data_IF_273639186817
#
_entry.id   IF_273639186817
#
_cell.length_a   1.000
_cell.length_b   1.000
_cell.length_c   1.000
_cell.angle_alpha   90.00
_cell.angle_beta   90.00
_cell.angle_gamma   90.00
#
_symmetry.space_group_name_H-M   'P 1'
#
loop_
_entity.id
_entity.type
_entity.pdbx_description
1 polymer ?
#
# COMPACT_ATOMS: atom_id res chain seq x y z
N UNK A 1 -5.45 15.77 -19.48
CA UNK A 1 -4.84 15.77 -18.37
C UNK A 1 -3.93 17.17 -18.15
N UNK A 2 -4.47 18.14 -17.61
CA UNK A 2 -3.34 19.35 -17.20
C UNK A 2 -2.29 18.71 -17.00
N UNK A 3 -1.03 18.99 -17.36
CA UNK A 3 0.80 18.59 -16.36
C UNK A 3 0.53 19.39 -15.12
N UNK A 4 0.44 19.21 -14.09
CA UNK A 4 0.68 20.03 -12.76
C UNK A 4 2.14 19.46 -12.15
N UNK A 5 2.59 20.59 -12.06
CA UNK A 5 3.90 20.64 -10.86
C UNK A 5 3.92 19.82 -9.69
N UNK A 6 4.51 19.23 -9.68
CA UNK A 6 4.89 18.90 -8.23
C UNK A 6 5.24 19.84 -6.86
N UNK A 7 4.51 20.27 -6.40
CA UNK A 7 5.09 21.22 -5.48
C UNK A 7 6.19 20.69 -4.31
N UNK A 8 6.96 21.56 -3.75
CA UNK A 8 7.55 21.16 -2.63
C UNK A 8 7.12 20.00 -1.60
N UNK A 9 5.68 20.69 -1.12
CA UNK A 9 4.91 20.42 -0.31
C UNK A 9 4.26 18.90 -0.49
N UNK A 10 3.96 18.53 -2.09
CA UNK A 10 3.59 17.54 -2.10
C UNK A 10 5.10 16.41 -2.32
N UNK A 11 6.24 16.78 -2.79
CA UNK A 11 7.22 16.01 -2.54
C UNK A 11 7.63 15.64 -1.16
N UNK A 12 7.38 16.33 -0.07
CA UNK A 12 7.56 16.37 1.21
C UNK A 12 6.76 15.05 1.85
N UNK A 13 5.25 15.10 1.04
CA UNK A 13 4.50 14.12 1.95
C UNK A 13 4.43 13.00 1.49
N UNK A 14 4.91 13.10 -0.32
CA UNK A 14 5.20 11.67 -1.05
C UNK A 14 6.39 10.93 -0.34
N UNK A 15 7.51 11.54 -0.11
CA UNK A 15 8.44 11.29 1.08
C UNK A 15 8.06 10.33 2.22
N UNK A 16 7.34 11.56 3.09
CA UNK A 16 6.37 11.07 4.66
C UNK A 16 6.11 9.68 3.95
N UNK A 17 4.72 9.64 3.34
CA UNK A 17 4.52 8.31 2.99
C UNK A 17 5.31 6.87 2.48
N UNK A 18 6.20 7.27 1.90
CA UNK A 18 7.04 6.11 1.77
C UNK A 18 8.23 5.52 2.42
N UNK A 19 8.38 6.59 3.92
CA UNK A 19 8.96 5.98 4.87
C UNK A 19 7.62 5.95 5.99
N UNK A 20 6.49 6.11 5.84
CA UNK A 20 5.40 5.18 6.44
C UNK A 20 5.69 4.18 6.04
N UNK A 21 5.45 3.60 4.87
CA UNK A 21 5.53 2.36 3.93
C UNK A 21 6.54 1.83 4.21
N UNK A 22 8.21 2.22 5.17
CA UNK A 22 8.99 1.75 5.51
C UNK A 22 8.78 0.97 6.64
N UNK A 23 7.97 2.02 8.11
CA UNK A 23 7.74 1.80 9.52
C UNK A 23 6.74 0.77 9.13
N UNK A 24 5.21 0.97 8.63
CA UNK A 24 5.05 -0.27 8.30
C UNK A 24 4.51 -2.00 7.80
N UNK A 25 6.44 -2.08 6.58
CA UNK A 25 6.66 -2.90 6.36
C UNK A 25 7.89 -4.11 7.51
N UNK A 26 7.80 -3.17 8.54
CA UNK A 26 9.40 -3.38 9.68
C UNK A 26 8.55 -3.36 10.85
N UNK A 27 7.32 -2.79 11.15
CA UNK A 27 6.74 -2.73 12.84
C UNK A 27 6.58 -4.12 13.45
N UNK A 28 6.02 -5.20 12.12
CA UNK A 28 6.24 -6.35 13.02
C UNK A 28 6.93 -7.15 12.80
N UNK A 29 8.45 -6.64 12.47
CA UNK A 29 9.74 -7.50 12.09
C UNK A 29 10.62 -8.08 13.60
N UNK A 30 10.29 -7.13 14.65
CA UNK A 30 10.26 -7.96 15.87
C UNK A 30 9.18 -8.50 16.75
N UNK A 31 8.68 -8.84 16.07
CA UNK A 31 7.40 -10.38 16.62
C UNK A 31 7.95 -11.31 15.20
N UNK A 32 8.35 -12.17 15.62
CA UNK A 32 8.91 -13.60 14.84
C UNK A 32 7.44 -14.13 14.90
N UNK A 33 6.06 -13.94 16.03
CA UNK A 33 4.88 -14.97 15.79
C UNK A 33 3.61 -14.14 15.13
N UNK A 34 4.77 -12.58 14.95
CA UNK A 34 3.22 -12.47 13.66
C UNK A 34 3.56 -12.22 11.87
N UNK A 35 4.23 -13.48 11.97
CA UNK A 35 3.84 -13.98 10.35
C UNK A 35 3.47 -15.36 10.11
N UNK A 36 2.84 -15.24 8.70
CA UNK A 36 2.16 -16.65 8.45
C UNK A 36 2.88 -17.02 6.80
N UNK A 37 3.08 -18.31 6.94
CA UNK A 37 4.02 -18.88 6.29
C UNK A 37 4.82 -17.77 5.56
N UNK A 38 5.68 -17.54 6.55
CA UNK A 38 7.00 -16.74 6.29
C UNK A 38 7.29 -15.13 5.64
N UNK A 39 4.93 -14.85 5.74
CA UNK A 39 5.18 -13.94 5.79
C UNK A 39 4.76 -12.78 6.36
N UNK A 40 5.41 -11.53 6.92
CA UNK A 40 5.67 -10.45 8.09
C UNK A 40 3.86 -9.75 7.70
N UNK A 41 3.42 -10.05 9.14
CA UNK A 41 1.94 -9.57 9.28
C UNK A 41 1.88 -7.59 9.07
N UNK A 42 2.02 -7.34 8.13
CA UNK A 42 2.90 -5.83 7.91
C UNK A 42 1.48 -4.91 8.29
N UNK A 43 1.76 -3.22 8.14
CA UNK A 43 0.86 -2.46 8.34
C UNK A 43 0.72 -1.41 6.87
N UNK A 44 1.86 -2.29 5.76
CA UNK A 44 2.05 -1.56 4.52
C UNK A 44 0.47 -1.15 3.72
N UNK A 45 -0.43 -1.72 3.62
CA UNK A 45 -1.62 -2.07 3.30
C UNK A 45 -2.33 -0.97 3.67
N UNK A 46 -1.95 -0.67 5.11
CA UNK A 46 -2.69 0.59 5.57
C UNK A 46 -2.10 2.19 5.42
N UNK A 47 -1.03 1.99 5.19
CA UNK A 47 -0.49 2.98 4.88
C UNK A 47 -0.21 3.27 3.34
N UNK A 48 -0.35 2.62 2.54
CA UNK A 48 -0.91 2.55 1.07
C UNK A 48 -2.30 3.43 0.38
N UNK A 49 -3.14 2.55 1.49
CA UNK A 49 -4.64 2.76 1.36
C UNK A 49 -4.68 4.58 1.73
N UNK A 50 -3.94 4.92 3.33
CA UNK A 50 -4.27 5.98 3.55
C UNK A 50 -3.26 7.08 2.84
N UNK A 51 -2.47 6.72 2.20
CA UNK A 51 -1.29 7.69 1.19
C UNK A 51 -2.85 7.93 -0.25
N UNK A 52 -3.30 6.71 -0.42
CA UNK A 52 -4.57 7.15 -1.82
C UNK A 52 -5.24 7.96 -1.67
N UNK A 53 -5.77 8.26 -0.16
CA UNK A 53 -7.07 9.03 0.40
C UNK A 53 -6.72 10.34 0.48
N UNK A 54 -5.33 10.16 1.13
CA UNK A 54 -4.81 11.68 1.48
C UNK A 54 -4.26 12.43 0.34
N UNK A 55 -3.41 12.03 -0.42
CA UNK A 55 -2.76 12.34 -1.67
C UNK A 55 -3.19 12.67 -2.86
N UNK A 56 -4.17 11.62 -3.40
CA UNK A 56 -4.93 11.24 -4.21
C UNK A 56 -4.33 10.45 -5.26
N UNK A 57 -4.44 9.70 -7.02
CA UNK A 57 -4.05 8.81 -7.20
C UNK A 57 -2.63 9.35 -7.48
N UNK A 58 -2.08 9.87 -8.22
CA UNK A 58 -1.11 10.03 -9.03
C UNK A 58 0.31 10.31 -7.82
N UNK A 59 -0.05 10.84 -6.94
CA UNK A 59 0.82 10.96 -5.85
C UNK A 59 0.78 9.86 -4.91
N UNK A 60 -0.02 9.65 -4.62
CA UNK A 60 0.03 8.10 -3.98
C UNK A 60 1.01 6.67 -4.65
N UNK A 61 0.57 6.79 -5.80
CA UNK A 61 1.39 5.97 -6.60
C UNK A 61 2.43 6.34 -7.17
N UNK A 62 2.88 7.95 -7.24
CA UNK A 62 4.20 8.03 -6.83
C UNK A 62 5.18 7.71 -5.53
N UNK A 63 4.65 7.68 -4.65
CA UNK A 63 4.86 7.88 -3.15
C UNK A 63 5.27 6.10 -3.02
N UNK A 64 4.39 5.51 -3.26
CA UNK A 64 4.66 3.45 -3.56
C UNK A 64 6.08 3.21 -4.52
N UNK A 65 6.02 3.88 -5.92
CA UNK A 65 6.93 4.07 -6.80
C UNK A 65 8.12 4.28 -5.82
N UNK A 66 7.99 5.55 -5.31
CA UNK A 66 9.69 5.91 -4.38
C UNK A 66 10.05 4.84 -3.09
N UNK A 67 9.45 4.41 -2.48
CA UNK A 67 9.01 3.32 -1.89
C UNK A 67 9.82 2.35 -2.24
N UNK A 68 9.13 1.63 -3.08
CA UNK A 68 9.63 0.52 -4.26
C UNK A 68 11.33 1.24 -4.91
N UNK A 69 11.34 2.16 -4.99
CA UNK A 69 13.06 2.18 -5.70
C UNK A 69 13.46 2.34 -4.63
N UNK A 70 13.19 3.23 -3.92
CA UNK A 70 14.05 3.62 -2.63
C UNK A 70 14.86 2.17 -2.17
N UNK A 71 14.01 0.95 -1.72
CA UNK A 71 14.33 0.06 -1.54
C UNK A 71 15.31 -0.78 -2.35
N UNK A 72 15.08 -0.48 -3.68
CA UNK A 72 15.40 -1.13 -5.01
C UNK A 72 16.96 -0.64 -4.93
N UNK A 73 17.19 0.39 -4.22
CA UNK A 73 18.75 1.26 -4.74
C UNK A 73 19.31 0.58 -3.13
N UNK A 74 18.99 -0.29 -2.33
CA UNK A 74 19.55 -0.72 -1.26
C UNK A 74 18.92 -0.36 0.42
N UNK A 75 18.30 0.71 0.16
CA UNK A 75 17.71 1.30 1.21
C UNK A 75 16.90 -0.07 1.90
N UNK A 76 16.96 -0.29 3.41
CA UNK A 76 16.76 -1.59 4.26
C UNK A 76 15.14 -1.08 4.66
N UNK A 77 14.59 -1.13 4.17
CA UNK A 77 13.08 -0.27 4.49
C UNK A 77 12.01 -1.41 3.56
N UNK A 78 12.31 -2.85 2.64
CA UNK A 78 11.48 -3.46 2.93
C UNK A 78 11.48 -4.05 4.25
N UNK A 79 10.07 -5.40 4.21
CA UNK A 79 10.05 -5.93 5.59
C UNK A 79 11.46 -6.93 6.07
N UNK A 80 11.38 -7.12 7.49
CA UNK A 80 12.58 -7.64 7.95
C UNK A 80 13.41 -6.51 7.54
N UNK A 81 13.57 -5.53 7.53
CA UNK A 81 14.78 -4.80 7.10
C UNK A 81 15.72 -5.05 5.97
N UNK A 82 14.86 -5.83 4.79
CA UNK A 82 15.45 -6.23 3.67
C UNK A 82 15.91 -5.00 2.96
N UNK A 83 16.27 -5.28 1.83
CA UNK A 83 16.97 -4.23 0.43
C UNK A 83 17.39 -5.19 -0.85
N UNK A 84 17.71 -4.16 -1.68
CA UNK A 84 17.73 -4.55 -2.93
C UNK A 84 16.80 -5.23 -3.64
N UNK A 85 17.10 -6.01 -4.57
CA UNK A 85 16.32 -7.16 -6.02
C UNK A 85 15.89 -7.71 -5.16
N UNK A 86 16.48 -8.72 -4.35
CA UNK A 86 16.19 -10.03 -3.80
C UNK A 86 14.52 -9.99 -3.28
N UNK A 87 13.91 -8.99 -2.46
CA UNK A 87 13.05 -8.98 -1.58
C UNK A 87 12.00 -8.99 -2.81
N UNK A 88 12.24 -8.78 -3.74
CA UNK A 88 11.14 -9.15 -5.76
C UNK A 88 11.07 -10.16 -6.04
N UNK A 89 12.12 -10.78 -5.88
CA UNK A 89 11.69 -12.24 -6.19
C UNK A 89 11.27 -13.22 -4.83
N UNK A 90 11.24 -12.71 -3.93
CA UNK A 90 11.30 -13.22 -2.78
C UNK A 90 8.97 -13.55 -2.76
N UNK A 91 8.91 -14.46 -2.42
CA UNK A 91 7.06 -14.90 -1.59
C UNK A 91 6.24 -13.58 -1.80
N UNK A 92 6.80 -12.22 -0.78
CA UNK A 92 6.09 -11.67 -1.14
C UNK A 92 6.32 -9.88 -1.90
N UNK A 93 7.55 -10.22 -3.03
CA UNK A 93 7.93 -9.13 -3.42
C UNK A 93 6.81 -8.76 -4.27
N UNK A 94 5.37 -9.44 -4.59
CA UNK A 94 4.44 -8.69 -5.37
C UNK A 94 3.79 -7.75 -4.88
N UNK A 95 3.49 -7.78 -3.89
CA UNK A 95 2.93 -6.74 -2.89
C UNK A 95 3.46 -5.91 -2.96
N UNK A 96 5.10 -5.40 -2.83
CA UNK A 96 5.71 -3.96 -2.89
C UNK A 96 5.27 -3.35 -4.23
N UNK A 97 4.85 -4.59 -5.21
CA UNK A 97 4.46 -4.15 -6.81
C UNK A 97 3.01 -3.74 -6.81
N UNK A 98 2.10 -4.40 -6.59
CA UNK A 98 0.94 -3.97 -5.86
C UNK A 98 0.80 -2.72 -4.98
N UNK A 99 1.58 -2.13 -4.24
CA UNK A 99 0.65 -1.07 -3.75
C UNK A 99 1.05 0.07 -4.53
N UNK A 100 1.60 0.31 -5.69
CA UNK A 100 1.54 0.98 -6.95
C UNK A 100 0.27 1.28 -7.32
N UNK A 101 -0.66 0.26 -8.27
CA UNK A 101 -1.82 0.17 -8.69
C UNK A 101 -2.88 0.56 -8.14
N UNK A 102 -2.51 -0.30 -6.63
CA UNK A 102 -4.06 0.01 -5.56
C UNK A 102 -3.65 1.23 -5.19
N UNK A 103 -2.90 2.06 -4.68
CA UNK A 103 -2.91 3.26 -4.11
C UNK A 103 -3.62 4.14 -5.63
N UNK A 104 -3.10 3.88 -6.90
CA UNK A 104 -3.80 4.82 -7.93
C UNK A 104 -5.34 4.47 -7.51
N UNK A 105 -5.83 3.50 -7.88
CA UNK A 105 -6.60 3.09 -7.98
C UNK A 105 -8.11 3.42 -7.13
N UNK A 106 -7.37 3.18 -5.65
CA UNK A 106 -8.21 3.80 -4.47
C UNK A 106 -8.30 5.11 -4.51
N UNK A 107 -7.06 6.28 -4.68
CA UNK A 107 -6.98 7.67 -5.18
C UNK A 107 -8.39 8.32 -5.96
N UNK A 108 -8.25 7.78 -7.27
CA UNK A 108 -8.65 7.76 -8.78
C UNK A 108 -10.28 7.72 -8.05
N UNK A 109 -10.30 6.67 -7.32
CA UNK A 109 -12.52 6.72 -6.62
C UNK A 109 -12.77 8.05 -6.06
N UNK A 110 -11.37 8.28 -5.12
CA UNK A 110 -12.02 9.52 -4.80
C UNK A 110 -11.73 10.66 -4.95
N UNK A 111 -11.21 10.88 -6.23
CA UNK A 111 -10.82 12.15 -6.72
C UNK A 111 -11.73 12.31 -8.27
N UNK A 112 -12.96 11.29 -8.31
CA UNK A 112 -14.25 11.35 -9.17
C UNK A 112 -14.98 11.80 -8.27
N UNK A 113 -15.84 11.94 -7.15
CA UNK A 113 -16.48 12.70 -6.07
C UNK A 113 -15.41 14.06 -5.17
N UNK A 114 -16.38 15.31 -5.62
CA UNK A 114 -16.20 16.44 -5.12
C UNK A 114 -16.02 16.47 -3.47
N UNK A 115 -16.73 15.89 -2.73
CA UNK A 115 -17.17 15.43 -1.60
C UNK A 115 -17.26 14.26 -1.10
N UNK A 116 -16.32 13.55 -1.04
CA UNK A 116 -16.66 12.03 -1.23
C UNK A 116 -16.89 11.83 0.19
N UNK A 117 -17.85 11.53 1.42
CA UNK A 117 -18.27 10.82 2.06
C UNK A 117 -17.98 9.47 2.99
N UNK A 118 -18.33 9.14 3.90
CA UNK A 118 -17.76 7.98 4.40
C UNK A 118 -17.69 6.42 3.52
N UNK A 119 -18.84 5.96 2.99
CA UNK A 119 -18.58 5.50 2.03
C UNK A 119 -18.05 5.09 0.49
N UNK A 120 -17.63 6.40 0.01
CA UNK A 120 -16.56 6.83 -0.59
C UNK A 120 -15.11 5.99 -0.38
N UNK A 121 -14.70 6.11 0.98
CA UNK A 121 -13.81 5.92 1.53
C UNK A 121 -13.57 4.57 1.51
N UNK A 122 -14.72 4.00 2.24
CA UNK A 122 -14.75 2.53 2.34
C UNK A 122 -14.50 2.00 1.17
N UNK A 123 -15.42 2.53 -0.09
CA UNK A 123 -14.95 1.37 -1.46
C UNK A 123 -13.92 1.91 -2.25
N UNK A 124 -13.18 2.93 -1.97
CA UNK A 124 -11.91 2.99 -2.05
C UNK A 124 -10.40 2.45 -1.44
N UNK A 125 -10.95 1.83 0.11
CA UNK A 125 -10.19 1.15 0.53
C UNK A 125 -10.46 -0.32 0.54
N UNK A 126 -11.83 -0.82 0.44
CA UNK A 126 -11.86 -1.93 -0.26
C UNK A 126 -11.72 -2.42 -1.64
N UNK A 127 -11.49 -1.61 -2.70
CA UNK A 127 -10.86 -1.77 -4.56
C UNK A 127 -9.65 -1.58 -3.88
N UNK A 128 -8.73 -0.68 -3.27
CA UNK A 128 -7.52 -0.96 -3.02
C UNK A 128 -6.80 -2.23 -2.65
N UNK A 129 -7.88 -2.50 -1.00
CA UNK A 129 -7.21 -4.11 -0.75
C UNK A 129 -7.34 -5.12 -2.04
N UNK A 130 -8.45 -5.11 -2.30
CA UNK A 130 -8.76 -5.89 -3.65
C UNK A 130 -7.33 -6.08 -4.83
N UNK A 131 -7.02 -4.94 -4.81
CA UNK A 131 -5.90 -4.43 -6.04
C UNK A 131 -4.72 -5.72 -6.04
N UNK A 132 -4.65 -4.96 -4.17
CA UNK A 132 -3.39 -5.73 -3.58
C UNK A 132 -3.06 -6.94 -3.53
N UNK A 133 -4.63 -7.43 -3.14
CA UNK A 133 -4.78 -9.06 -3.12
C UNK A 133 -4.66 -10.12 -4.51
N UNK A 134 -5.38 -9.50 -5.13
CA UNK A 134 -5.26 -10.21 -6.49
C UNK A 134 -4.09 -10.52 -7.14
N UNK A 135 -2.91 -8.87 -6.91
CA UNK A 135 -1.71 -9.06 -7.63
C UNK A 135 -0.73 -9.58 -6.75
N UNK A 136 -0.96 -9.07 -5.35
CA UNK A 136 -0.11 -9.88 -4.57
C UNK A 136 -0.53 -11.22 -4.36
N UNK A 137 -0.91 -12.00 -4.14
CA UNK A 137 -1.21 -13.60 -4.07
C UNK A 137 -1.35 -14.11 -5.61
N UNK A 138 -1.50 -13.22 -6.43
CA UNK A 138 -0.65 -13.97 -8.02
C UNK A 138 0.40 -14.50 -8.33
N UNK A 139 1.17 -13.05 -7.71
CA UNK A 139 2.67 -13.54 -7.50
C UNK A 139 3.21 -14.18 -6.95
N UNK A 140 3.20 -14.22 -5.44
CA UNK A 140 2.98 -14.78 -4.73
C UNK A 140 3.08 -16.39 -4.91
N UNK A 141 1.74 -17.17 -5.64
CA UNK A 141 1.70 -18.34 -6.37
C UNK A 141 2.68 -18.50 -7.65
N UNK A 142 2.99 -17.87 -8.60
CA UNK A 142 3.73 -17.97 -9.62
C UNK A 142 5.05 -18.03 -9.21
N UNK A 143 5.24 -16.99 -7.84
CA UNK A 143 6.69 -17.07 -7.36
C UNK A 143 7.00 -18.48 -6.72
N UNK A 144 6.28 -19.10 -5.68
CA UNK A 144 6.07 -20.51 -5.33
C UNK A 144 6.18 -21.20 -6.35
N UNK A 145 5.68 -21.53 -7.49
CA UNK A 145 5.64 -22.66 -8.64
C UNK A 145 6.65 -22.23 -9.34
N UNK A 146 7.10 -21.33 -9.80
CA UNK A 146 8.17 -21.10 -10.74
C UNK A 146 9.30 -21.45 -10.21
N UNK A 147 9.72 -20.94 -9.41
CA UNK A 147 11.29 -20.47 -8.75
C UNK A 147 11.55 -20.71 -7.35
N UNK A 148 10.45 -20.82 -6.79
CA UNK A 148 10.72 -21.48 -5.19
C UNK A 148 10.62 -22.99 -5.29
N UNK A 149 10.08 -23.43 -6.82
CA UNK A 149 9.66 -25.04 -6.41
C UNK A 149 8.93 -25.79 -5.41
N UNK A 150 7.82 -24.59 -5.00
CA UNK A 150 6.75 -25.23 -4.09
C UNK A 150 5.66 -25.97 -4.62
N UNK A 151 5.30 -26.91 -4.30
CA UNK A 151 4.09 -28.17 -4.68
C UNK A 151 3.00 -27.43 -4.10
N UNK A 152 2.42 -26.27 -4.29
CA UNK A 152 0.68 -25.65 -3.99
C UNK A 152 0.49 -25.07 -5.33
N UNK A 153 -1.02 -24.86 -4.45
CA UNK A 153 -2.37 -24.41 -5.68
C UNK A 153 -2.32 -23.57 -5.68
N UNK A 154 -2.81 -22.72 -6.72
CA UNK A 154 -3.37 -21.23 -6.38
C UNK A 154 -4.21 -21.38 -5.20
N UNK A 155 -5.19 -21.64 -5.30
CA UNK A 155 -5.88 -22.26 -3.65
C UNK A 155 -5.64 -21.90 -2.56
N UNK A 156 -4.40 -22.83 -2.44
CA UNK A 156 -3.68 -22.48 -1.25
C UNK A 156 -3.18 -21.42 -1.25
N UNK A 157 -2.26 -20.46 -2.15
CA UNK A 157 -2.16 -18.93 -2.26
C UNK A 157 -2.74 -18.41 -1.58
N UNK A 158 -4.05 -18.57 -1.94
CA UNK A 158 -5.10 -17.87 -1.40
C UNK A 158 -5.58 -17.61 0.03
N UNK A 159 -5.67 -19.28 0.46
CA UNK A 159 -6.06 -19.97 1.84
C UNK A 159 -4.78 -19.27 2.50
N UNK A 160 -3.58 -19.18 2.39
CA UNK A 160 -2.66 -18.41 3.31
C UNK A 160 -2.73 -17.09 3.64
N UNK A 161 -3.38 -16.57 2.55
CA UNK A 161 -3.71 -15.16 2.64
C UNK A 161 -4.81 -14.56 3.41
N UNK A 162 -5.44 -15.50 3.75
CA UNK A 162 -7.07 -15.32 3.95
C UNK A 162 -7.07 -14.60 5.60
N UNK A 163 -5.77 -14.38 6.75
CA UNK A 163 -5.35 -13.74 7.99
C UNK A 163 -5.17 -12.58 7.11
N UNK A 164 -4.00 -12.07 6.69
CA UNK A 164 -3.91 -11.01 6.59
C UNK A 164 -4.87 -10.29 5.81
N UNK A 165 -5.90 -10.74 4.94
CA UNK A 165 -7.14 -9.92 4.53
C UNK A 165 -8.13 -9.69 5.43
N UNK A 166 -8.17 -10.73 6.48
CA UNK A 166 -9.17 -10.12 7.55
C UNK A 166 -8.60 -9.08 7.99
N UNK A 167 -7.42 -9.26 8.61
CA UNK A 167 -6.50 -8.12 9.20
C UNK A 167 -6.78 -6.55 8.15
N UNK A 168 -6.69 -6.71 6.64
CA UNK A 168 -6.53 -5.79 6.09
C UNK A 168 -8.12 -4.68 5.77
N UNK A 169 -9.07 -6.17 5.82
CA UNK A 169 -10.38 -5.23 5.55
C UNK A 169 -11.07 -4.41 7.04
N UNK A 170 -10.60 -5.09 8.10
CA UNK A 170 -10.72 -4.67 9.50
C UNK A 170 -9.67 -2.95 9.46
N UNK A 171 -8.88 -2.92 8.85
CA UNK A 171 -8.09 -2.24 8.66
C UNK A 171 -8.69 -0.72 7.82
N UNK A 172 -8.90 -1.70 6.50
CA UNK A 172 -9.59 -0.70 5.52
C UNK A 172 -10.72 0.04 6.23
N UNK A 173 -11.70 -0.70 6.74
CA UNK A 173 -12.92 -0.22 7.46
C UNK A 173 -12.69 0.95 8.51
N UNK A 174 -11.89 0.59 9.37
CA UNK A 174 -11.29 1.71 9.98
C UNK A 174 -10.80 2.79 9.57
N UNK A 175 -9.79 2.90 8.32
CA UNK A 175 -9.74 3.72 6.99
C UNK A 175 -10.90 4.40 6.78
N UNK A 176 -11.61 4.13 6.51
CA UNK A 176 -13.04 4.88 6.15
C UNK A 176 -13.59 5.88 7.48
N UNK A 177 -13.59 5.41 8.46
CA UNK A 177 -13.09 5.85 9.76
C UNK A 177 -12.44 7.37 9.77
N UNK A 178 -11.67 6.89 9.97
CA UNK A 178 -10.20 8.07 10.50
C UNK A 178 -9.65 9.16 9.24
N UNK A 179 -9.71 8.47 7.98
CA UNK A 179 -8.86 9.28 6.46
C UNK A 179 -9.56 10.55 6.44
N UNK A 180 -11.19 10.62 6.47
CA UNK A 180 -11.56 12.01 6.12
C UNK A 180 -11.16 13.12 7.45
N UNK A 181 -11.06 12.59 8.51
CA UNK A 181 -10.46 13.50 9.84
C UNK A 181 -8.84 14.28 9.22
N UNK A 182 -7.96 12.86 9.04
CA UNK A 182 -6.53 13.11 8.61
C UNK A 182 -6.69 14.39 7.64
N UNK A 183 -7.62 13.91 6.83
CA UNK A 183 -7.37 14.43 5.36
C UNK A 183 -7.86 16.34 5.57
N UNK A 184 -8.93 16.70 6.38
CA UNK A 184 -9.23 17.52 7.22
C UNK A 184 -8.00 18.64 7.70
N UNK A 185 -6.99 17.40 8.50
CA UNK A 185 -6.09 18.10 8.94
C UNK A 185 -4.75 18.63 8.37
N UNK A 186 -5.15 17.87 7.42
CA UNK A 186 -3.96 17.78 6.48
C UNK A 186 -3.95 18.83 5.54
N UNK A 187 -5.05 18.86 5.04
CA UNK A 187 -5.95 20.12 4.39
C UNK A 187 -5.28 21.47 5.15
N UNK A 188 -5.65 21.53 6.28
CA UNK A 188 -5.74 22.67 7.50
C UNK A 188 -4.23 23.02 7.58
N UNK A 189 -3.26 22.22 7.85
CA UNK A 189 -2.02 22.64 8.28
C UNK A 189 -1.19 22.71 6.56
N UNK A 190 -1.78 22.07 5.80
CA UNK A 190 -0.62 22.37 4.47
C UNK A 190 -1.26 23.18 3.85
N UNK A 191 -2.21 23.47 3.50
CA UNK A 191 -3.17 24.00 2.69
C UNK A 191 -3.15 22.34 0.99
N UNK A 192 -2.29 21.65 1.81
CA UNK A 192 -2.81 20.50 0.54
C UNK A 192 -4.03 20.10 -0.10
N UNK A 193 -4.59 20.32 -1.17
CA UNK A 193 -5.41 19.43 -1.80
C UNK A 193 -5.07 18.28 -2.79
N UNK A 194 -5.86 17.46 -2.40
CA UNK A 194 -5.55 15.85 -3.58
C UNK A 194 -6.48 16.84 -4.63
N UNK A 195 -7.45 16.96 -4.60
CA UNK A 195 -8.23 17.90 -6.09
C UNK A 195 -7.83 19.48 -6.42
N UNK A 196 -7.11 19.77 -6.67
CA UNK A 196 -6.75 21.31 -6.89
C UNK A 196 -7.61 21.25 -8.22
N UNK A 197 -8.60 22.41 -8.25
CA UNK A 197 -9.04 22.74 -9.32
C UNK A 197 -7.81 23.64 -10.19
#
# INVERSE_FOLDING_TARGET
>A
MKQRNLRAGDMALIGMFAALMAVGANITSMAPFLQVAGIPLSLQPFFCLLAAMLLGARRAAIAMTVYALAGLAGAPIFAQFSAGFAPFIGKSGGFILAYIPAAFAAGWLLEKTKEPGRLHYAWASLIGTAVIYIIGTTYTYIALKLWLHAPISYGMAWFYMIWFFIKDIILALLLASIAPAVYRSVHKATGFNRNPA
#
